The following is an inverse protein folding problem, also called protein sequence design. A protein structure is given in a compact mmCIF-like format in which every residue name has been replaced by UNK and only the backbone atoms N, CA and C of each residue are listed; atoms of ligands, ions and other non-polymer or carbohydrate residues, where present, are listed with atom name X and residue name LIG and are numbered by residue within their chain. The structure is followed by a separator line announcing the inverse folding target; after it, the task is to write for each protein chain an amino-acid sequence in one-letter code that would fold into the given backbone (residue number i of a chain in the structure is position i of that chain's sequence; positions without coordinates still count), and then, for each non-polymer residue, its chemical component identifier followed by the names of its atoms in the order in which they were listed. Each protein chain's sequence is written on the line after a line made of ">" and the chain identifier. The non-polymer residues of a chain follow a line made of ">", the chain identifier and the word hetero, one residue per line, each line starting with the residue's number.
data_IF_598812644294
#
_entry.id   IF_598812644294
#
_cell.length_a   1.000
_cell.length_b   1.000
_cell.length_c   1.000
_cell.angle_alpha   90.00
_cell.angle_beta   90.00
_cell.angle_gamma   90.00
#
_symmetry.space_group_name_H-M   'P 1'
#
loop_
_entity.id
_entity.type
_entity.pdbx_description
1 polymer ?
#
# COMPACT_ATOMS: atom_id res chain seq x y z
N UNK A 1 -25.85 -38.86 -25.38
CA UNK A 1 -25.20 -38.01 -25.56
C UNK A 1 -25.54 -36.22 -25.29
N UNK A 2 -25.94 -36.32 -24.50
CA UNK A 2 -26.93 -33.98 -24.75
C UNK A 2 -28.50 -34.27 -24.07
N UNK A 3 -29.58 -35.15 -23.62
CA UNK A 3 -30.18 -34.78 -22.73
C UNK A 3 -30.14 -34.98 -21.19
N UNK A 4 -31.34 -33.94 -21.10
CA UNK A 4 -31.42 -33.28 -19.62
C UNK A 4 -30.50 -32.25 -19.17
N UNK A 5 -30.45 -31.51 -19.49
CA UNK A 5 -30.63 -29.58 -18.64
C UNK A 5 -31.86 -29.32 -19.23
N UNK A 6 -32.35 -29.48 -18.59
CA UNK A 6 -33.98 -28.59 -18.48
C UNK A 6 -33.69 -26.87 -17.79
N UNK A 7 -34.68 -26.46 -18.64
CA UNK A 7 -34.86 -24.92 -19.09
C UNK A 7 -34.74 -24.63 -17.44
N UNK A 8 -35.47 -24.90 -16.31
CA UNK A 8 -35.03 -24.65 -15.17
C UNK A 8 -33.45 -24.76 -14.39
N UNK A 9 -32.84 -25.84 -15.15
CA UNK A 9 -31.36 -25.99 -14.80
C UNK A 9 -30.71 -24.70 -15.71
N UNK A 10 -30.85 -24.61 -16.75
CA UNK A 10 -30.35 -23.32 -17.74
C UNK A 10 -30.72 -22.13 -17.38
N UNK A 11 -31.96 -21.98 -16.52
CA UNK A 11 -32.39 -20.44 -16.12
C UNK A 11 -31.45 -20.39 -14.27
N UNK A 12 -31.48 -21.55 -13.90
CA UNK A 12 -30.49 -21.36 -12.47
C UNK A 12 -29.20 -21.30 -13.01
N UNK A 13 -28.46 -21.77 -13.97
CA UNK A 13 -27.02 -21.53 -14.54
C UNK A 13 -27.20 -19.83 -14.68
N UNK A 14 -28.17 -19.42 -14.98
CA UNK A 14 -27.70 -17.84 -15.96
C UNK A 14 -28.02 -17.20 -14.67
N UNK A 15 -28.93 -17.45 -13.63
CA UNK A 15 -28.67 -16.53 -12.13
C UNK A 15 -27.51 -16.85 -11.54
N UNK A 16 -27.18 -18.06 -11.28
CA UNK A 16 -25.50 -17.92 -10.55
C UNK A 16 -24.41 -17.50 -11.51
N UNK A 17 -24.06 -17.12 -12.57
CA UNK A 17 -23.52 -16.49 -13.55
C UNK A 17 -23.65 -14.87 -13.09
N UNK A 18 -24.57 -14.48 -13.20
CA UNK A 18 -25.31 -12.92 -13.23
C UNK A 18 -24.81 -12.41 -11.56
N UNK A 19 -24.86 -13.28 -10.80
CA UNK A 19 -24.67 -13.40 -9.31
C UNK A 19 -22.99 -13.62 -9.02
N UNK A 20 -22.31 -14.24 -10.07
CA UNK A 20 -21.16 -14.33 -9.58
C UNK A 20 -20.27 -13.01 -10.56
N UNK A 21 -20.68 -12.66 -11.73
CA UNK A 21 -20.16 -11.25 -12.46
C UNK A 21 -20.53 -10.06 -11.29
N UNK A 22 -21.55 -9.62 -10.74
CA UNK A 22 -21.82 -8.33 -9.74
C UNK A 22 -20.94 -8.54 -8.67
N UNK A 23 -20.30 -10.29 -7.96
CA UNK A 23 -19.82 -10.65 -6.62
C UNK A 23 -18.54 -9.86 -7.08
N UNK A 24 -17.92 -10.36 -8.50
CA UNK A 24 -16.61 -10.24 -9.15
C UNK A 24 -16.41 -8.51 -9.21
N UNK A 25 -17.12 -8.17 -9.80
CA UNK A 25 -17.27 -6.47 -9.94
C UNK A 25 -17.18 -5.47 -8.48
N UNK A 26 -18.17 -6.10 -7.39
CA UNK A 26 -17.88 -5.51 -6.01
C UNK A 26 -16.31 -6.14 -5.71
N UNK A 27 -15.72 -7.23 -6.09
CA UNK A 27 -14.56 -7.33 -5.14
C UNK A 27 -13.37 -6.69 -5.94
N UNK A 28 -13.83 -6.32 -6.69
CA UNK A 28 -12.72 -5.22 -8.06
C UNK A 28 -12.65 -4.07 -7.08
N UNK A 29 -13.52 -3.54 -7.15
CA UNK A 29 -13.53 -2.05 -6.23
C UNK A 29 -13.93 -2.22 -5.46
N UNK A 30 -13.57 -3.09 -4.16
CA UNK A 30 -13.30 -2.50 -2.91
C UNK A 30 -11.19 -3.11 -2.93
N UNK A 31 -10.77 -4.23 -4.16
CA UNK A 31 -9.59 -4.13 -4.32
C UNK A 31 -8.93 -2.64 -4.66
N UNK A 32 -9.74 -2.06 -5.53
CA UNK A 32 -9.37 -0.31 -6.07
C UNK A 32 -9.37 0.54 -4.89
N UNK A 33 -10.30 0.43 -4.00
CA UNK A 33 -10.87 1.49 -2.85
C UNK A 33 -9.10 0.94 -1.75
N UNK A 34 -9.01 -0.58 -1.66
CA UNK A 34 -7.43 -0.77 -0.89
C UNK A 34 -6.65 -0.03 -1.61
N UNK A 35 -6.72 0.25 -2.50
CA UNK A 35 -5.04 0.38 -3.58
C UNK A 35 -5.16 1.54 -3.46
N UNK A 36 -5.97 2.41 -3.52
CA UNK A 36 -6.11 4.07 -3.24
C UNK A 36 -5.84 4.42 -2.03
N UNK A 37 -6.29 3.78 -0.77
CA UNK A 37 -6.38 4.21 0.24
C UNK A 37 -4.56 3.24 1.19
N UNK A 38 -4.25 2.66 0.34
CA UNK A 38 -2.53 2.04 0.49
C UNK A 38 -2.11 3.03 0.05
N UNK A 39 -2.21 3.98 -1.13
CA UNK A 39 -1.48 4.67 -1.84
C UNK A 39 -1.33 5.76 -1.08
N UNK A 40 -2.41 6.24 -0.28
CA UNK A 40 -2.51 7.92 0.22
C UNK A 40 -2.07 7.74 1.36
N UNK A 41 -2.02 6.50 1.90
CA UNK A 41 -0.77 6.57 3.71
C UNK A 41 0.61 6.69 3.21
N UNK A 42 0.88 6.13 2.16
CA UNK A 42 2.21 5.92 1.69
C UNK A 42 2.76 7.35 1.45
N UNK A 43 2.17 8.43 0.98
CA UNK A 43 2.18 9.43 0.31
C UNK A 43 2.19 10.27 1.65
N UNK A 44 1.21 10.44 2.59
CA UNK A 44 1.12 11.24 3.78
C UNK A 44 2.52 10.82 4.66
N UNK A 45 2.93 8.95 4.72
CA UNK A 45 4.09 9.32 5.30
C UNK A 45 5.72 9.65 4.56
N UNK A 46 5.52 9.95 3.31
CA UNK A 46 6.74 10.30 2.54
C UNK A 46 6.41 11.95 2.57
N UNK A 47 5.69 12.67 2.84
CA UNK A 47 5.02 14.03 3.12
C UNK A 47 5.76 14.58 4.52
N UNK A 48 5.40 13.55 5.50
CA UNK A 48 6.18 13.77 7.22
C UNK A 48 7.44 13.63 6.92
N UNK A 49 8.39 12.54 6.69
CA UNK A 49 9.26 12.34 6.68
C UNK A 49 10.34 13.36 5.92
N UNK A 50 9.60 14.30 4.83
CA UNK A 50 10.23 15.19 3.94
C UNK A 50 10.04 15.94 4.85
N UNK A 51 9.10 16.52 5.29
CA UNK A 51 8.79 17.66 6.69
C UNK A 51 10.16 17.74 7.55
N UNK A 52 9.94 16.58 8.28
CA UNK A 52 11.18 16.45 9.76
C UNK A 52 12.56 15.77 8.87
N UNK A 53 13.09 15.25 7.36
CA UNK A 53 14.33 15.17 7.38
C UNK A 53 14.14 16.92 6.46
N UNK A 54 13.70 17.20 6.14
CA UNK A 54 14.00 18.05 4.78
C UNK A 54 14.00 18.04 3.44
N UNK A 55 13.83 18.12 2.78
CA UNK A 55 13.49 18.31 1.49
C UNK A 55 14.75 17.76 0.39
N UNK A 56 15.72 18.36 0.61
CA UNK A 56 17.04 17.44 0.50
C UNK A 56 17.55 16.59 0.96
N UNK A 57 17.32 16.14 1.71
CA UNK A 57 17.97 15.09 2.91
C UNK A 57 16.83 13.69 1.91
N UNK A 58 15.82 14.22 2.01
CA UNK A 58 14.73 13.23 1.32
C UNK A 58 14.71 12.94 -0.26
N UNK A 59 14.90 14.15 -1.07
CA UNK A 59 15.35 13.78 -2.44
C UNK A 59 16.60 12.46 -2.54
N UNK A 60 17.72 12.80 -1.53
CA UNK A 60 18.57 11.77 -1.40
C UNK A 60 18.63 10.62 -1.02
N UNK A 61 17.68 10.39 0.16
CA UNK A 61 17.24 9.13 0.87
C UNK A 61 16.18 8.45 -0.48
N UNK A 62 15.31 9.00 -1.02
CA UNK A 62 14.30 8.64 -2.02
C UNK A 62 15.47 8.51 -3.86
N UNK A 63 16.62 8.76 -3.82
CA UNK A 63 17.32 8.27 -4.84
C UNK A 63 18.27 7.19 -4.55
N UNK A 64 18.43 6.50 -3.30
CA UNK A 64 19.07 5.58 -3.15
C UNK A 64 18.70 4.61 -2.68
N UNK A 65 17.15 4.44 -2.19
CA UNK A 65 16.30 3.64 -2.40
C UNK A 65 15.68 2.93 -3.40
N UNK A 66 15.47 4.18 -4.59
CA UNK A 66 15.26 3.89 -5.73
C UNK A 66 16.60 3.33 -6.89
N UNK A 67 17.25 3.48 -6.54
CA UNK A 67 18.94 2.76 -7.32
C UNK A 67 19.18 1.46 -6.45
N UNK A 68 18.74 1.33 -5.24
CA UNK A 68 18.40 -0.12 -4.39
C UNK A 68 18.04 -0.66 -5.05
N UNK A 69 16.60 -0.48 -5.36
CA UNK A 69 15.81 -1.68 -5.45
C UNK A 69 15.68 -1.32 -6.87
N UNK A 70 16.16 -0.68 -7.97
CA UNK A 70 16.20 -0.88 -9.62
C UNK A 70 17.71 -1.70 -9.73
N UNK A 71 18.12 -1.83 -8.63
CA UNK A 71 19.76 -2.80 -9.22
C UNK A 71 19.29 -4.01 -8.25
N UNK A 72 18.46 -4.50 -7.74
CA UNK A 72 18.26 -5.71 -6.81
C UNK A 72 19.64 -5.66 -5.95
N UNK A 73 20.03 -4.70 -5.41
CA UNK A 73 21.12 -4.62 -4.54
C UNK A 73 20.62 -4.90 -2.44
N UNK A 74 21.63 -5.24 -1.97
CA UNK A 74 20.86 -5.75 -0.84
C UNK A 74 21.64 -4.50 -0.32
N UNK A 75 22.84 -3.58 -0.06
CA UNK A 75 23.20 -2.04 0.56
C UNK A 75 22.93 -0.94 -0.46
N UNK A 76 23.32 -0.02 0.77
CA UNK A 76 23.42 1.47 0.32
C UNK A 76 24.63 1.62 -0.16
N UNK A 77 25.16 2.82 -1.19
CA UNK A 77 26.81 2.83 -1.17
C UNK A 77 27.20 3.61 -0.11
N UNK A 78 28.01 3.98 0.04
CA UNK A 78 29.01 4.62 1.01
C UNK A 78 28.43 6.00 1.40
N UNK A 79 28.39 6.58 -0.18
CA UNK A 79 27.97 8.20 0.04
C UNK A 79 26.70 8.08 0.09
N UNK A 80 25.66 7.12 0.35
CA UNK A 80 24.68 7.78 0.74
C UNK A 80 24.30 7.24 1.87
N UNK A 81 25.23 6.88 3.03
CA UNK A 81 25.15 6.39 3.82
C UNK A 81 24.42 7.13 4.86
N UNK A 82 25.23 8.54 4.81
CA UNK A 82 25.15 9.92 5.96
C UNK A 82 23.33 10.09 6.16
N UNK A 83 22.77 9.90 4.51
CA UNK A 83 20.86 10.57 4.51
C UNK A 83 20.38 9.13 4.69
N UNK A 84 20.56 7.95 4.20
CA UNK A 84 19.80 6.98 4.84
C UNK A 84 20.19 6.65 6.66
N UNK A 85 21.45 7.04 7.29
CA UNK A 85 21.08 6.85 8.74
C UNK A 85 20.39 8.31 9.12
N UNK A 86 19.99 9.25 8.33
CA UNK A 86 19.34 10.18 9.29
C UNK A 86 17.71 9.61 9.16
N UNK A 87 17.56 8.88 8.06
CA UNK A 87 16.16 7.90 7.18
C UNK A 87 15.98 7.34 9.06
N UNK A 88 17.06 6.89 9.48
CA UNK A 88 17.35 5.57 10.28
C UNK A 88 16.61 6.03 11.39
N UNK A 89 17.55 7.24 11.91
CA UNK A 89 17.41 7.36 13.40
C UNK A 89 15.72 8.42 13.57
N UNK A 90 15.18 8.71 12.24
CA UNK A 90 13.43 9.30 12.00
C UNK A 90 12.72 8.00 12.32
N UNK A 91 12.94 6.98 11.34
CA UNK A 91 12.19 6.01 11.55
C UNK A 91 12.27 5.29 12.81
N UNK A 92 13.11 5.18 13.41
CA UNK A 92 13.12 4.87 15.70
C UNK A 92 12.17 5.17 15.66
N UNK A 93 12.08 6.47 15.79
CA UNK A 93 11.24 7.23 16.53
C UNK A 93 9.79 6.90 16.47
N UNK A 94 9.24 6.34 15.32
CA UNK A 94 8.13 5.25 14.96
C UNK A 94 8.09 3.61 14.87
N UNK A 95 9.09 3.06 15.54
CA UNK A 95 9.47 1.42 15.48
C UNK A 95 9.38 1.29 13.94
N UNK A 96 9.78 2.07 13.16
CA UNK A 96 9.86 1.65 11.15
C UNK A 96 11.39 1.52 11.08
N UNK A 97 11.50 0.48 9.96
CA UNK A 97 13.03 0.31 9.44
C UNK A 97 13.01 0.52 8.23
N UNK A 98 14.40 1.28 7.51
CA UNK A 98 14.47 1.70 5.80
C UNK A 98 13.73 0.36 4.90
N UNK A 99 14.05 -0.65 5.20
CA UNK A 99 12.83 -2.07 4.69
C UNK A 99 11.68 -1.42 4.92
N UNK A 100 10.91 -1.05 5.93
CA UNK A 100 9.51 -0.73 5.74
C UNK A 100 9.33 0.43 4.53
N UNK A 101 10.07 1.16 4.70
CA UNK A 101 9.79 2.44 3.52
C UNK A 101 10.51 2.19 1.98
N UNK A 102 10.80 0.83 2.03
CA UNK A 102 11.21 0.01 0.72
C UNK A 102 10.31 -0.85 0.40
N UNK A 103 9.80 -1.46 1.59
CA UNK A 103 8.19 -2.22 1.15
C UNK A 103 7.13 -1.04 0.49
N UNK A 104 6.96 0.06 1.12
CA UNK A 104 6.22 1.02 0.86
C UNK A 104 6.15 1.40 0.08
N UNK A 105 7.31 1.93 -0.80
CA UNK A 105 7.47 2.66 -2.23
C UNK A 105 7.18 1.42 -3.08
N UNK A 106 7.40 0.65 -3.02
CA UNK A 106 7.13 -1.06 -3.57
C UNK A 106 5.96 -1.01 -4.00
N UNK A 107 4.92 -1.02 -2.86
CA UNK A 107 3.64 -1.13 -3.43
C UNK A 107 3.35 -0.21 -4.01
N UNK A 108 3.66 1.22 -3.66
CA UNK A 108 2.84 2.05 -4.34
C UNK A 108 3.18 1.99 -6.14
N UNK A 109 4.14 1.53 -5.84
CA UNK A 109 4.64 1.25 -7.59
C UNK A 109 3.50 0.24 -8.49
N UNK A 110 3.42 -0.93 -7.84
CA UNK A 110 2.97 -1.71 -7.85
C UNK A 110 1.43 -1.50 -8.32
N UNK A 111 0.45 -0.86 -7.31
CA UNK A 111 -0.58 -0.18 -7.57
C UNK A 111 -0.76 0.78 -8.82
N UNK A 112 -0.04 1.76 -8.35
CA UNK A 112 0.63 2.71 -9.68
C UNK A 112 0.63 2.19 -11.24
N UNK A 113 1.02 1.38 -11.68
CA UNK A 113 1.68 0.60 -12.39
C UNK A 113 0.23 -0.45 -13.24
N UNK A 114 -0.68 -0.45 -12.05
CA UNK A 114 -1.63 -1.33 -12.64
C UNK A 114 -3.01 -0.42 -12.56
N UNK A 115 -3.00 0.98 -12.14
CA UNK A 115 -4.14 1.30 -11.89
C UNK A 115 -4.02 2.86 -11.92
N UNK A 116 -4.25 4.14 -12.93
CA UNK A 116 -4.38 5.22 -12.70
C UNK A 116 -5.87 6.04 -12.28
N UNK A 117 -5.85 6.54 -11.64
CA UNK A 117 -6.69 7.88 -11.18
C UNK A 117 -7.54 7.55 -9.99
N UNK A 118 -7.48 8.40 -9.05
CA UNK A 118 -8.72 8.09 -8.01
C UNK A 118 -8.12 9.84 -6.82
N UNK A 119 -9.22 10.30 -6.25
CA UNK A 119 -8.89 11.21 -5.35
C UNK A 119 -8.76 10.17 -3.95
N UNK A 120 -7.86 11.18 -3.43
CA UNK A 120 -7.23 10.83 -1.76
C UNK A 120 -8.46 10.75 -0.62
N UNK A 121 -8.19 9.60 0.17
CA UNK A 121 -9.04 9.06 1.51
C UNK A 121 -8.31 10.28 2.91
N UNK A 122 -9.23 10.31 3.46
CA UNK A 122 -8.98 10.66 5.10
C UNK A 122 -8.17 9.52 6.01
N UNK A 123 -7.45 9.72 6.78
CA UNK A 123 -6.65 8.73 7.61
C UNK A 123 -7.19 7.82 8.72
N UNK A 124 -8.36 8.31 8.74
CA UNK A 124 -9.48 7.59 9.72
C UNK A 124 -10.03 7.18 9.00
N UNK A 125 -11.19 6.97 8.21
CA UNK A 125 -11.64 6.07 7.29
C UNK A 125 -10.70 5.48 6.47
N UNK A 126 -9.34 5.27 6.47
CA UNK A 126 -8.62 4.92 5.79
C UNK A 126 -7.98 3.51 6.67
N UNK A 127 -7.96 3.88 8.29
CA UNK A 127 -7.77 2.40 9.39
C UNK A 127 -8.70 1.74 9.39
N UNK A 128 -10.07 2.22 9.39
CA UNK A 128 -11.05 1.32 9.27
C UNK A 128 -11.00 0.39 8.24
N UNK A 129 -11.32 0.70 6.58
CA UNK A 129 -11.33 -0.39 5.77
C UNK A 129 -9.83 -0.89 5.77
N UNK A 130 -9.09 -0.49 6.18
CA UNK A 130 -7.48 -1.56 6.44
C UNK A 130 -7.80 -2.39 7.63
N UNK A 131 -8.10 -2.78 8.05
CA UNK A 131 -8.48 -3.73 9.20
C UNK A 131 -9.56 -4.70 8.76
N UNK A 132 -10.41 -4.28 8.10
CA UNK A 132 -11.73 -5.20 7.58
C UNK A 132 -11.17 -6.03 6.20
N UNK A 133 -10.29 -5.79 5.50
CA UNK A 133 -10.30 -5.90 4.11
C UNK A 133 -8.73 -6.25 4.16
N UNK A 134 -7.92 -6.58 4.41
CA UNK A 134 -6.51 -6.70 4.10
C UNK A 134 -6.28 -8.39 3.70
N UNK A 135 -5.89 -8.50 1.95
CA UNK A 135 -5.84 -9.76 2.20
C UNK A 135 -4.51 -10.60 2.91
N UNK A 136 -4.92 -11.57 3.09
CA UNK A 136 -3.95 -12.57 3.87
C UNK A 136 -2.64 -12.75 3.13
N UNK A 137 -2.65 -12.53 1.81
CA UNK A 137 -1.18 -12.63 0.65
C UNK A 137 -0.49 -11.57 0.84
N UNK A 138 -1.03 -9.91 1.54
CA UNK A 138 0.04 -9.28 1.73
C UNK A 138 0.00 -8.63 3.19
N UNK A 139 0.37 -10.22 4.03
CA UNK A 139 0.78 -9.97 5.50
C UNK A 139 1.51 -8.90 5.72
N UNK A 140 3.10 -9.37 5.08
CA UNK A 140 4.41 -8.92 5.62
C UNK A 140 4.16 -6.83 5.14
N UNK A 141 3.08 -6.76 4.53
CA UNK A 141 3.33 -5.42 4.50
C UNK A 141 2.13 -4.61 5.09
N UNK A 142 1.17 -5.63 6.24
CA UNK A 142 0.57 -5.43 7.18
C UNK A 142 0.73 -4.91 8.67
N UNK A 143 1.85 -5.40 8.87
CA UNK A 143 2.45 -4.73 10.30
C UNK A 143 3.70 -3.45 10.28
N UNK A 144 4.15 -3.33 8.66
CA UNK A 144 4.51 -2.11 8.35
C UNK A 144 3.40 -0.92 7.87
N UNK A 145 2.63 -1.28 7.60
CA UNK A 145 0.99 -0.33 7.59
C UNK A 145 0.61 0.01 9.47
N UNK A 146 0.35 -0.92 9.76
CA UNK A 146 -0.16 -0.58 11.25
C UNK A 146 0.42 0.57 12.37
N UNK A 147 1.64 0.41 11.96
CA UNK A 147 2.62 1.07 12.47
C UNK A 147 2.56 2.35 11.91
N UNK A 148 2.32 2.56 10.53
CA UNK A 148 2.39 4.01 10.14
C UNK A 148 0.66 4.75 10.49
N UNK A 149 -0.32 4.02 10.34
CA UNK A 149 -1.79 4.30 11.35
C UNK A 149 -1.04 4.56 12.65
N UNK A 150 0.04 4.15 13.63
CA UNK A 150 -0.10 4.37 14.71
C UNK A 150 0.59 5.50 15.23
N UNK A 151 1.82 5.76 14.24
CA UNK A 151 2.35 6.86 14.25
C UNK A 151 1.64 8.86 13.80
N UNK A 152 0.92 8.32 12.88
CA UNK A 152 -0.63 8.95 12.35
C UNK A 152 -1.00 9.66 13.36
N UNK A 153 -1.51 8.59 14.30
CA UNK A 153 -2.73 8.79 15.28
C UNK A 153 -1.82 9.95 16.44
N UNK A 154 -0.17 9.29 16.86
CA UNK A 154 0.26 9.94 17.80
C UNK A 154 0.49 11.56 17.31
N UNK A 155 0.68 11.57 15.82
CA UNK A 155 1.19 13.05 15.69
C UNK A 155 -0.10 14.24 15.89
N UNK A 156 -1.21 13.84 15.40
CA UNK A 156 -2.43 14.37 15.21
C UNK A 156 -2.97 14.80 16.76
N UNK A 157 -2.32 14.61 18.22
CA UNK A 157 -2.28 14.55 19.22
C UNK A 157 -1.72 15.33 19.99
N UNK A 158 -0.83 16.34 19.07
CA UNK A 158 0.33 17.04 19.56
C UNK A 158 0.25 18.28 18.77
#
# INVERSE_FOLDING_TARGET
>A
MWDNIDDVGWDKCRKNWAELDDNTGNICRIIEEHKTATNDIVILLEEEVEARLGANVWAKVRAAINRKLRNRKVDFKRDEEEYISKLRNFLQEINMTVEDIELLMILKKKNNAEFHKRERLEPKELKEKFETLFPEDLKDFKDSMRKVFDALDNWDRN
#
